data_IF_927583747450
#
_entry.id   IF_927583747450
#
_cell.length_a   1.000
_cell.length_b   1.000
_cell.length_c   1.000
_cell.angle_alpha   90.00
_cell.angle_beta   90.00
_cell.angle_gamma   90.00
#
_symmetry.space_group_name_H-M   'P 1'
#
loop_
_entity.id
_entity.type
_entity.pdbx_description
1 polymer ?
#
# COMPACT_ATOMS: atom_id res chain seq x y z
N UNK A 1 -5.61 10.16 9.25
CA UNK A 1 -6.28 8.67 10.25
C UNK A 1 -5.42 7.23 9.79
N UNK A 2 -5.20 7.16 10.78
CA UNK A 2 -4.40 5.79 11.04
C UNK A 2 -4.50 4.47 10.52
N UNK A 3 -3.42 3.60 10.28
CA UNK A 3 -4.11 2.86 9.86
C UNK A 3 -4.80 1.53 10.74
N UNK A 4 -5.63 0.78 10.77
CA UNK A 4 -6.21 -0.28 11.55
C UNK A 4 -5.76 -0.47 12.78
N UNK A 5 -5.59 0.12 13.83
CA UNK A 5 -5.75 -0.35 15.16
C UNK A 5 -5.23 -1.97 15.69
N UNK A 6 -5.61 -2.27 14.83
CA UNK A 6 -6.19 -4.13 15.22
C UNK A 6 -5.58 -5.45 14.44
N UNK A 7 -4.45 -4.48 13.47
CA UNK A 7 -3.78 -5.52 12.78
C UNK A 7 -2.55 -5.61 13.63
N UNK A 8 -2.15 -4.82 13.98
CA UNK A 8 -0.78 -4.92 15.04
C UNK A 8 -0.79 -4.96 16.78
N UNK A 9 -1.81 -5.85 16.97
CA UNK A 9 -2.10 -5.90 18.62
C UNK A 9 -2.00 -7.00 18.62
N UNK A 10 -0.52 -6.84 19.96
CA UNK A 10 0.13 -7.83 20.25
C UNK A 10 1.52 -8.08 19.38
N UNK A 11 1.66 -7.82 18.19
CA UNK A 11 3.05 -7.81 17.12
C UNK A 11 3.97 -7.43 17.92
N UNK A 12 5.47 -7.99 18.00
CA UNK A 12 6.35 -7.41 18.24
C UNK A 12 7.34 -7.25 17.05
N UNK A 13 7.38 -5.98 17.04
CA UNK A 13 8.22 -5.20 16.30
C UNK A 13 9.95 -4.49 16.11
N UNK A 14 10.68 -4.84 15.93
CA UNK A 14 11.93 -4.82 16.46
C UNK A 14 12.57 -3.32 15.34
N UNK A 15 12.25 -1.86 15.67
CA UNK A 15 12.26 -0.68 14.91
C UNK A 15 14.28 -0.41 14.98
N UNK A 16 15.13 -0.48 14.19
CA UNK A 16 16.34 0.09 14.13
C UNK A 16 16.58 0.81 13.60
N UNK A 17 17.32 2.44 14.05
CA UNK A 17 17.75 3.64 13.33
C UNK A 17 19.05 3.42 13.04
N UNK A 18 19.89 3.39 11.42
CA UNK A 18 21.43 3.60 11.08
C UNK A 18 21.11 5.19 11.12
N UNK A 19 22.96 5.24 10.59
CA UNK A 19 23.34 7.03 10.78
C UNK A 19 23.31 7.64 9.44
N UNK A 20 21.78 8.09 9.52
CA UNK A 20 21.43 8.95 8.16
C UNK A 20 20.07 9.78 9.47
N UNK A 21 20.53 11.03 8.39
CA UNK A 21 19.67 12.17 9.18
C UNK A 21 18.18 12.13 9.34
N UNK A 22 17.57 11.04 8.32
CA UNK A 22 16.33 10.71 8.41
C UNK A 22 15.52 9.69 9.56
N UNK A 23 17.02 9.41 10.38
CA UNK A 23 16.17 9.13 11.79
C UNK A 23 15.84 9.80 12.98
N UNK A 24 15.74 11.02 12.66
CA UNK A 24 14.92 12.14 13.65
C UNK A 24 13.59 12.10 13.25
N UNK A 25 13.14 11.07 12.16
CA UNK A 25 11.88 10.69 11.81
C UNK A 25 11.03 9.67 12.60
N UNK A 26 12.52 8.29 12.94
CA UNK A 26 12.37 7.57 13.50
C UNK A 26 11.05 7.26 14.58
N UNK A 27 11.42 8.50 15.73
CA UNK A 27 10.58 8.42 16.49
C UNK A 27 8.95 8.72 16.06
N UNK A 28 8.86 9.26 15.45
CA UNK A 28 7.23 8.88 14.52
C UNK A 28 7.10 7.65 14.59
N UNK A 29 7.74 7.02 13.62
CA UNK A 29 7.29 5.87 13.68
C UNK A 29 6.99 4.62 14.46
N UNK A 30 8.03 4.76 15.48
CA UNK A 30 8.16 4.28 16.88
C UNK A 30 6.71 4.01 17.30
N UNK A 31 6.21 5.69 17.83
CA UNK A 31 5.08 6.09 18.22
C UNK A 31 3.74 5.57 17.23
N UNK A 32 3.93 5.76 15.92
CA UNK A 32 2.66 5.42 15.06
C UNK A 32 2.18 3.56 15.75
N UNK A 33 3.39 2.98 15.57
CA UNK A 33 3.28 1.55 15.73
C UNK A 33 3.01 1.16 17.23
N UNK A 34 3.39 1.66 17.96
CA UNK A 34 2.70 1.59 19.65
C UNK A 34 0.92 1.75 19.78
N UNK A 35 1.10 3.45 19.03
CA UNK A 35 -0.82 3.29 19.01
C UNK A 35 -1.57 2.45 18.23
N UNK A 36 -0.59 1.93 16.81
CA UNK A 36 -1.30 0.67 16.41
C UNK A 36 -1.40 -0.57 17.08
N UNK A 37 -0.75 -0.52 18.55
CA UNK A 37 -0.88 -1.75 19.29
C UNK A 37 0.33 -2.93 19.45
N UNK A 38 1.27 -2.35 18.63
CA UNK A 38 2.40 -3.01 18.25
C UNK A 38 2.86 -3.16 19.57
N UNK A 39 4.05 -4.34 20.20
CA UNK A 39 4.83 -3.93 20.79
C UNK A 39 6.11 -3.67 20.62
N UNK A 40 7.00 -2.77 20.46
CA UNK A 40 8.23 -1.88 19.77
C UNK A 40 8.86 -2.10 20.61
N UNK A 41 10.01 -2.96 20.08
CA UNK A 41 11.76 -2.21 20.79
C UNK A 41 12.88 -1.48 19.79
N UNK A 42 13.22 -1.18 20.25
CA UNK A 42 14.14 0.00 19.42
C UNK A 42 15.66 -0.29 19.66
N UNK A 43 16.57 -0.17 18.54
CA UNK A 43 18.07 -0.34 18.32
C UNK A 43 18.55 0.51 17.61
N UNK A 44 19.67 1.57 18.50
CA UNK A 44 20.22 2.57 17.60
C UNK A 44 21.50 1.87 17.38
N UNK A 45 22.29 2.69 16.06
CA UNK A 45 23.87 2.38 16.02
C UNK A 45 24.21 3.66 16.72
N UNK A 46 25.84 3.57 17.42
CA UNK A 46 26.39 4.70 17.69
C UNK A 46 26.11 6.06 16.77
N UNK A 47 26.03 6.02 15.57
CA UNK A 47 26.39 7.36 14.56
C UNK A 47 24.29 8.03 14.77
N UNK A 48 23.29 6.87 14.68
CA UNK A 48 22.11 6.79 14.91
C UNK A 48 21.81 8.16 16.32
N UNK A 49 22.51 7.49 17.40
CA UNK A 49 22.91 8.33 19.05
C UNK A 49 23.14 9.57 18.76
N UNK A 50 23.65 10.17 17.28
CA UNK A 50 24.17 11.67 17.24
C UNK A 50 22.82 11.90 16.79
N UNK A 51 21.93 11.66 16.15
CA UNK A 51 20.58 12.04 15.65
C UNK A 51 19.61 12.35 16.48
N UNK A 52 19.25 11.01 17.19
CA UNK A 52 17.88 10.94 17.94
C UNK A 52 18.22 10.02 19.22
N UNK A 53 17.88 10.80 20.43
CA UNK A 53 17.97 10.23 21.95
C UNK A 53 17.40 8.67 22.48
N UNK A 54 18.12 7.56 22.77
CA UNK A 54 17.92 6.28 22.99
C UNK A 54 16.76 6.53 24.24
N UNK A 55 16.40 8.43 24.80
CA UNK A 55 15.80 8.32 26.05
C UNK A 55 14.06 8.50 25.13
N UNK A 56 14.02 9.19 24.15
CA UNK A 56 13.05 9.31 23.82
C UNK A 56 12.24 8.09 22.76
N UNK A 57 13.56 6.96 22.62
CA UNK A 57 12.93 6.05 21.54
C UNK A 57 12.45 4.85 22.96
N UNK A 58 13.14 5.29 24.27
CA UNK A 58 12.76 4.24 24.91
C UNK A 58 11.62 4.33 25.57
N UNK A 59 11.03 5.96 25.80
CA UNK A 59 9.69 6.43 26.26
C UNK A 59 8.55 6.12 24.56
N UNK A 60 9.22 6.47 23.68
CA UNK A 60 7.91 6.13 22.73
C UNK A 60 7.59 4.94 22.86
N UNK A 61 8.50 3.72 22.82
CA UNK A 61 8.58 2.27 22.97
C UNK A 61 8.12 1.86 24.18
N UNK A 62 8.20 2.74 25.06
CA UNK A 62 7.99 2.04 26.64
C UNK A 62 8.63 0.35 26.59
N UNK A 63 10.01 0.64 26.33
CA UNK A 63 10.93 -0.48 26.41
C UNK A 63 11.99 0.44 26.57
N UNK A 64 13.08 -0.94 27.09
CA UNK A 64 14.43 0.13 26.92
C UNK A 64 14.87 0.26 25.20
N UNK A 65 15.67 1.21 25.07
CA UNK A 65 16.45 1.32 23.59
C UNK A 65 17.75 0.91 23.87
N UNK A 66 17.87 0.13 23.04
CA UNK A 66 19.22 -1.15 22.34
C UNK A 66 20.24 -0.27 22.26
N UNK A 67 21.69 -0.40 22.64
CA UNK A 67 22.59 0.18 21.80
C UNK A 67 23.72 -0.51 21.58
N UNK A 68 24.91 -0.05 20.79
CA UNK A 68 25.86 -0.87 20.12
C UNK A 68 26.67 -1.45 21.36
N UNK A 69 26.51 -0.76 22.98
CA UNK A 69 27.32 -1.12 23.71
C UNK A 69 26.76 -2.06 25.04
N UNK A 70 25.43 -2.19 24.63
CA UNK A 70 24.84 -3.08 25.77
C UNK A 70 25.07 -4.44 24.86
N UNK A 71 25.62 -4.63 23.92
CA UNK A 71 26.12 -6.18 23.47
C UNK A 71 26.92 -6.85 24.58
N UNK A 72 27.93 -6.24 24.90
CA UNK A 72 28.79 -6.32 26.09
C UNK A 72 28.60 -6.25 27.26
N UNK A 73 27.89 -6.05 28.09
CA UNK A 73 27.47 -6.21 29.06
C UNK A 73 27.48 -7.60 29.78
N UNK A 74 28.15 -8.16 30.78
CA UNK A 74 28.98 -9.16 31.26
C UNK A 74 27.76 -9.65 31.76
N UNK A 75 26.58 -9.13 32.68
CA UNK A 75 25.43 -9.40 33.31
C UNK A 75 24.57 -10.37 32.43
N UNK A 76 24.63 -10.48 31.23
CA UNK A 76 23.71 -11.35 30.34
C UNK A 76 24.14 -12.59 30.38
N UNK A 77 23.49 -13.28 29.94
CA UNK A 77 23.90 -15.24 30.15
C UNK A 77 23.91 -15.56 28.40
N UNK A 78 23.18 -14.10 27.77
CA UNK A 78 22.95 -15.29 26.24
C UNK A 78 22.93 -13.80 25.73
N UNK A 79 23.75 -14.25 24.03
CA UNK A 79 23.95 -12.66 23.24
C UNK A 79 23.27 -11.90 23.26
N UNK A 80 22.90 -10.72 22.86
CA UNK A 80 22.26 -9.57 22.84
C UNK A 80 21.33 -9.68 21.62
N UNK A 81 22.63 -9.44 20.32
CA UNK A 81 21.80 -9.75 19.33
C UNK A 81 21.38 -11.51 18.82
N UNK A 82 21.41 -12.20 19.03
CA UNK A 82 20.18 -13.41 19.11
C UNK A 82 18.78 -13.03 19.73
N UNK A 83 19.16 -12.40 21.00
CA UNK A 83 18.22 -12.12 21.53
C UNK A 83 16.94 -11.48 20.75
N UNK A 84 17.58 -10.55 20.54
CA UNK A 84 17.10 -9.41 19.87
C UNK A 84 15.97 -9.81 18.58
N UNK A 85 16.85 -10.91 17.57
CA UNK A 85 16.58 -11.40 16.82
C UNK A 85 15.16 -12.32 16.79
N UNK A 86 15.57 -13.26 17.77
CA UNK A 86 14.42 -13.94 17.66
C UNK A 86 13.56 -13.60 18.30
N UNK A 87 13.37 -12.58 19.44
CA UNK A 87 12.57 -11.80 19.89
C UNK A 87 11.39 -11.19 18.55
N UNK A 88 11.42 -10.48 17.86
CA UNK A 88 11.05 -10.18 16.68
C UNK A 88 10.36 -10.84 15.61
N UNK A 89 8.88 -10.30 15.44
CA UNK A 89 8.55 -11.13 14.29
C UNK A 89 8.66 -10.53 12.67
N UNK A 90 8.90 -9.44 13.13
CA UNK A 90 9.43 -8.65 11.78
C UNK A 90 10.37 -7.17 12.56
N UNK A 91 11.75 -7.15 11.63
CA UNK A 91 12.42 -5.93 12.08
C UNK A 91 12.50 -4.85 11.01
N UNK A 92 12.01 -3.86 11.36
CA UNK A 92 12.01 -2.36 10.35
C UNK A 92 13.72 -1.99 10.44
N UNK A 93 14.11 -1.39 9.56
CA UNK A 93 15.26 -1.13 9.33
C UNK A 93 14.68 0.28 8.91
N UNK A 94 14.77 1.58 9.92
CA UNK A 94 14.10 3.13 9.42
C UNK A 94 14.84 4.13 9.91
N UNK A 95 15.96 4.41 9.74
CA UNK A 95 16.44 4.39 8.17
C UNK A 95 17.50 3.04 8.36
N UNK A 96 17.68 2.86 6.67
CA UNK A 96 18.72 2.17 6.63
C UNK A 96 20.16 2.82 5.24
N UNK A 97 20.99 3.61 6.30
CA UNK A 97 22.21 4.16 5.75
C UNK A 97 23.38 3.28 4.87
N UNK A 98 23.94 3.76 3.88
CA UNK A 98 24.57 3.61 3.05
C UNK A 98 25.79 2.34 3.59
N UNK A 99 26.27 2.86 4.89
CA UNK A 99 27.02 2.32 6.01
C UNK A 99 26.42 0.80 6.39
N UNK A 100 25.23 0.93 6.69
CA UNK A 100 24.83 -0.11 7.48
C UNK A 100 23.85 -1.12 6.42
N UNK A 101 23.87 -0.74 4.96
CA UNK A 101 23.69 -1.47 3.91
C UNK A 101 24.76 -2.46 3.28
N UNK A 102 25.89 -1.69 3.43
CA UNK A 102 27.16 -2.23 2.70
C UNK A 102 27.49 -3.35 3.80
N UNK A 103 27.47 -3.13 5.20
CA UNK A 103 27.80 -4.04 5.94
C UNK A 103 26.58 -5.05 5.71
N UNK A 104 25.43 -4.87 6.15
CA UNK A 104 24.38 -6.43 5.67
C UNK A 104 24.81 -6.84 3.92
N UNK A 105 24.64 -6.05 3.61
CA UNK A 105 24.96 -7.05 1.85
C UNK A 105 26.43 -7.97 2.03
N UNK A 106 27.13 -6.93 2.55
CA UNK A 106 29.03 -7.87 2.57
C UNK A 106 28.65 -8.87 3.49
N UNK A 107 27.82 -9.12 4.87
CA UNK A 107 27.99 -10.03 5.82
C UNK A 107 28.99 -9.66 6.71
N UNK A 108 28.96 -8.41 7.17
CA UNK A 108 29.99 -7.76 8.22
C UNK A 108 28.88 -7.56 9.25
N UNK A 109 29.55 -8.35 10.74
CA UNK A 109 28.72 -8.47 11.61
C UNK A 109 29.37 -7.09 13.10
N UNK A 110 29.83 -6.60 12.29
CA UNK A 110 30.92 -5.43 13.60
C UNK A 110 30.53 -4.43 14.64
N UNK A 111 28.90 -4.73 14.65
CA UNK A 111 28.00 -4.07 15.49
C UNK A 111 26.93 -4.92 16.16
N UNK A 112 26.10 -4.24 17.14
CA UNK A 112 25.16 -4.76 17.26
C UNK A 112 23.68 -4.96 16.01
N UNK A 113 23.42 -3.94 15.30
CA UNK A 113 22.23 -3.93 14.41
C UNK A 113 22.63 -4.71 13.43
N UNK A 114 24.12 -5.17 13.18
CA UNK A 114 24.67 -5.63 11.76
C UNK A 114 24.66 -7.16 12.45
N UNK A 115 25.02 -7.66 13.36
CA UNK A 115 25.06 -8.85 14.03
C UNK A 115 23.32 -9.13 14.17
N UNK A 116 22.72 -8.67 15.01
CA UNK A 116 21.20 -8.78 14.34
C UNK A 116 20.80 -9.36 13.32
N UNK A 117 21.10 -8.08 12.30
CA UNK A 117 20.43 -8.76 10.97
C UNK A 117 20.76 -9.81 10.56
N UNK A 118 22.34 -10.02 10.63
CA UNK A 118 22.69 -11.90 10.03
C UNK A 118 21.86 -12.86 10.99
N UNK A 119 21.75 -12.62 12.00
CA UNK A 119 20.83 -13.45 12.96
C UNK A 119 19.70 -13.46 12.69
N UNK A 120 18.96 -13.14 11.98
CA UNK A 120 17.55 -12.89 11.87
C UNK A 120 16.90 -13.25 10.82
N UNK A 121 16.11 -14.97 11.79
CA UNK A 121 15.39 -15.37 10.19
C UNK A 121 14.36 -15.29 10.13
N UNK A 122 13.62 -14.01 10.76
CA UNK A 122 12.28 -12.95 10.25
C UNK A 122 12.56 -11.82 9.37
N UNK A 123 10.95 -11.41 8.78
CA UNK A 123 11.21 -10.44 7.65
C UNK A 123 11.65 -9.40 8.31
N UNK A 124 12.71 -8.70 7.28
CA UNK A 124 12.80 -7.07 7.78
C UNK A 124 12.48 -6.55 6.45
N UNK A 125 11.92 -5.45 6.98
CA UNK A 125 11.34 -4.18 6.20
C UNK A 125 12.31 -3.29 5.98
N UNK A 126 13.13 -2.96 4.95
CA UNK A 126 14.20 -2.05 4.81
C UNK A 126 13.93 -0.93 4.28
N UNK A 127 14.19 0.34 4.91
CA UNK A 127 13.74 1.76 4.30
C UNK A 127 15.17 2.61 4.57
N UNK A 128 15.71 2.93 2.97
CA UNK A 128 16.78 3.11 2.83
C UNK A 128 16.70 4.78 2.45
N UNK A 129 17.93 5.11 2.98
CA UNK A 129 17.96 6.60 3.23
C UNK A 129 19.29 7.48 3.25
N UNK A 130 19.71 7.81 1.98
CA UNK A 130 20.78 9.07 1.96
C UNK A 130 20.69 10.19 0.82
N UNK A 131 22.10 10.97 0.87
CA UNK A 131 21.70 11.93 0.12
C UNK A 131 22.16 11.43 -1.31
N UNK A 132 21.21 11.90 -2.30
CA UNK A 132 20.84 11.59 -4.31
C UNK A 132 22.41 11.00 -4.52
N UNK A 133 23.34 11.70 -4.02
CA UNK A 133 24.62 11.49 -4.82
C UNK A 133 25.35 10.14 -3.87
N UNK A 134 24.97 9.84 -3.31
CA UNK A 134 25.44 8.64 -2.23
C UNK A 134 24.17 7.62 -3.23
N UNK A 135 22.98 7.46 -2.95
CA UNK A 135 22.11 6.86 -3.46
C UNK A 135 22.43 6.29 -5.18
N UNK A 136 23.05 6.73 -5.90
CA UNK A 136 23.19 6.96 -7.09
C UNK A 136 24.55 6.68 -7.30
N UNK A 137 25.18 6.11 -6.21
CA UNK A 137 26.57 5.46 -6.56
C UNK A 137 26.24 3.99 -6.73
N UNK A 138 27.31 4.00 -7.90
CA UNK A 138 27.21 1.79 -8.63
C UNK A 138 27.54 1.57 -7.30
N UNK A 139 28.33 1.73 -6.23
CA UNK A 139 29.03 0.71 -5.20
C UNK A 139 27.38 0.29 -4.32
N UNK A 140 26.83 1.61 -3.97
CA UNK A 140 25.25 1.68 -3.36
C UNK A 140 24.58 1.09 -4.16
N UNK A 141 24.01 1.22 -5.53
CA UNK A 141 23.23 0.48 -5.81
C UNK A 141 23.67 -1.14 -6.62
N UNK A 142 24.50 -1.38 -6.37
CA UNK A 142 25.28 -3.00 -6.21
C UNK A 142 25.31 -3.93 -5.20
N UNK A 143 25.43 -2.86 -3.96
CA UNK A 143 25.05 -3.07 -2.80
C UNK A 143 23.19 -3.40 -2.42
N UNK A 144 22.50 -2.36 -2.89
CA UNK A 144 21.27 -2.76 -2.44
C UNK A 144 20.49 -3.45 -3.12
N UNK A 145 21.22 -3.75 -4.69
CA UNK A 145 20.75 -4.71 -5.75
C UNK A 145 21.17 -6.05 -4.66
N UNK A 146 22.50 -6.36 -4.44
CA UNK A 146 22.55 -7.53 -3.38
C UNK A 146 21.55 -7.71 -2.29
N UNK A 147 20.84 -6.52 -1.66
CA UNK A 147 20.53 -7.22 -0.47
C UNK A 147 19.01 -7.71 -0.75
N UNK A 148 18.47 -6.75 -2.14
CA UNK A 148 16.64 -7.11 -2.60
C UNK A 148 17.20 -8.66 -3.10
N UNK A 149 17.97 -9.42 -2.89
CA UNK A 149 17.42 -10.50 -3.54
C UNK A 149 17.68 -11.16 -2.44
N UNK A 150 18.25 -11.38 -0.80
CA UNK A 150 18.30 -12.06 -0.01
C UNK A 150 16.89 -12.28 0.19
N UNK A 151 16.74 -13.64 0.77
CA UNK A 151 15.37 -14.21 1.05
C UNK A 151 14.86 -13.19 2.55
N UNK A 152 13.72 -13.07 2.55
CA UNK A 152 13.22 -12.05 3.95
C UNK A 152 13.29 -10.88 3.84
N UNK A 153 13.93 -10.05 3.12
CA UNK A 153 14.48 -9.01 3.26
C UNK A 153 12.83 -8.25 1.99
N UNK A 154 12.44 -7.33 2.60
CA UNK A 154 11.25 -6.72 2.24
C UNK A 154 12.00 -4.78 1.86
N UNK A 155 12.73 -4.79 0.48
CA UNK A 155 12.94 -3.46 0.43
C UNK A 155 11.70 -2.36 0.39
N UNK A 156 12.08 -0.82 0.76
CA UNK A 156 11.34 -0.28 0.62
C UNK A 156 12.38 0.79 -0.26
N UNK A 157 12.12 1.69 -1.64
CA UNK A 157 13.48 2.16 -1.58
C UNK A 157 13.07 3.95 -1.24
N UNK A 158 14.31 4.36 -1.55
CA UNK A 158 13.69 5.72 -1.10
C UNK A 158 12.92 6.63 -1.89
N UNK A 159 12.20 7.70 -1.71
CA UNK A 159 11.04 8.21 -2.24
C UNK A 159 11.88 9.80 -3.03
N UNK A 160 11.12 10.33 -3.56
CA UNK A 160 11.65 11.73 -3.92
C UNK A 160 10.90 12.87 -3.28
N UNK A 161 11.84 13.89 -3.37
CA UNK A 161 11.37 14.64 -2.39
C UNK A 161 12.68 15.82 -1.53
N UNK A 162 12.26 16.73 -0.90
CA UNK A 162 13.52 17.63 -0.37
C UNK A 162 14.45 17.13 0.71
N UNK A 163 15.46 16.83 0.27
CA UNK A 163 16.52 16.54 1.38
C UNK A 163 16.95 17.77 1.99
N UNK A 164 17.37 16.98 3.47
CA UNK A 164 17.92 18.06 4.42
C UNK A 164 19.33 18.72 4.18
N UNK A 165 19.61 18.53 2.70
CA UNK A 165 20.83 19.26 2.29
C UNK A 165 20.20 20.47 1.03
N UNK A 166 18.80 20.60 1.37
CA UNK A 166 17.90 21.65 0.38
C UNK A 166 18.00 21.63 -0.80
N UNK A 167 18.30 20.35 -0.99
CA UNK A 167 17.95 19.62 -2.93
C UNK A 167 17.12 18.83 -3.00
N UNK A 168 16.37 19.34 -3.87
CA UNK A 168 15.30 17.63 -4.69
C UNK A 168 16.07 17.22 -5.28
N UNK A 169 15.69 15.52 -4.59
CA UNK A 169 16.47 14.12 -4.76
C UNK A 169 15.79 13.07 -4.79
N UNK A 170 16.13 11.89 -5.00
CA UNK A 170 15.58 10.73 -4.87
C UNK A 170 16.01 9.38 -3.62
N UNK A 171 16.59 10.82 -2.30
CA UNK A 171 17.54 9.95 -1.40
C UNK A 171 16.74 9.76 -0.19
N UNK A 172 15.58 10.41 -0.12
CA UNK A 172 14.34 10.35 1.22
C UNK A 172 13.80 9.17 1.37
N UNK A 173 13.99 8.49 2.82
CA UNK A 173 13.17 7.66 3.44
C UNK A 173 11.86 7.64 3.31
N UNK A 174 11.59 6.83 3.00
CA UNK A 174 9.60 6.56 3.10
C UNK A 174 8.91 7.10 4.35
N UNK A 175 8.13 7.46 3.78
CA UNK A 175 7.66 8.64 5.24
C UNK A 175 6.98 7.41 6.25
N UNK A 176 6.98 7.71 7.30
CA UNK A 176 7.18 7.06 8.78
C UNK A 176 5.60 6.22 8.30
N UNK A 177 4.41 7.08 7.94
CA UNK A 177 2.82 6.32 7.77
C UNK A 177 3.30 5.34 6.42
N UNK A 178 4.23 5.89 5.53
CA UNK A 178 4.01 4.61 4.44
C UNK A 178 4.89 3.71 5.29
N UNK A 179 5.15 3.26 5.92
CA UNK A 179 6.18 2.49 6.25
C UNK A 179 5.17 1.54 7.57
N UNK A 180 4.49 2.46 8.54
CA UNK A 180 3.60 2.02 9.42
C UNK A 180 2.71 0.95 8.15
N UNK A 181 2.19 1.92 7.49
CA UNK A 181 1.33 0.87 6.18
C UNK A 181 2.00 0.06 5.56
N UNK A 182 2.90 -0.21 5.48
CA UNK A 182 3.62 -1.67 5.19
C UNK A 182 3.45 -2.79 6.23
N UNK A 183 3.86 -2.18 7.61
CA UNK A 183 3.78 -2.96 8.46
C UNK A 183 2.79 -3.69 9.14
N UNK A 184 1.47 -2.78 8.92
CA UNK A 184 0.09 -3.11 8.94
C UNK A 184 -0.30 -4.13 8.07
N UNK A 185 -0.32 -4.16 6.55
CA UNK A 185 -0.33 -4.55 5.22
C UNK A 185 0.92 -5.98 5.56
N UNK A 186 1.80 -6.42 6.02
CA UNK A 186 2.12 -7.69 6.27
C UNK A 186 1.47 -9.06 7.18
N UNK A 187 1.33 -8.25 8.44
CA UNK A 187 0.85 -8.32 9.18
C UNK A 187 -0.42 -8.84 9.16
N UNK A 188 -1.39 -8.12 8.05
CA UNK A 188 -3.12 -8.58 7.81
C UNK A 188 -3.10 -9.63 6.89
N UNK A 189 -1.74 -10.22 6.59
CA UNK A 189 -2.12 -11.67 5.77
C UNK A 189 -2.49 -12.89 7.07
N UNK A 190 -2.43 -12.58 8.18
CA UNK A 190 -2.68 -13.65 9.21
C UNK A 190 -2.23 -15.00 9.13
N UNK A 191 -0.74 -14.96 8.59
CA UNK A 191 -0.14 -16.45 9.04
C UNK A 191 0.01 -16.66 9.98
N UNK A 192 0.25 -18.13 10.28
CA UNK A 192 1.18 -18.28 11.51
C UNK A 192 2.59 -17.71 11.97
N UNK A 193 3.05 -17.79 10.85
CA UNK A 193 4.56 -16.82 11.02
C UNK A 193 4.89 -16.18 9.66
N UNK A 194 5.34 -14.80 10.15
CA UNK A 194 5.19 -13.86 9.25
C UNK A 194 6.52 -14.06 7.95
N UNK A 195 5.62 -13.83 6.53
CA UNK A 195 6.73 -14.72 5.44
C UNK A 195 6.90 -13.57 4.32
N UNK A 196 8.03 -13.47 3.74
CA UNK A 196 7.85 -12.37 2.79
C UNK A 196 7.32 -13.30 1.47
N UNK A 197 6.28 -12.26 0.77
CA UNK A 197 5.48 -12.75 -0.57
C UNK A 197 5.87 -12.27 -1.46
N UNK A 198 6.56 -12.90 -2.57
CA UNK A 198 6.50 -12.58 -3.77
C UNK A 198 5.71 -12.78 -5.29
N UNK A 199 4.89 -13.48 -4.86
CA UNK A 199 3.83 -14.12 -5.74
C UNK A 199 3.75 -13.10 -7.07
N UNK A 200 3.61 -11.51 -6.75
CA UNK A 200 3.69 -10.53 -7.71
C UNK A 200 4.56 -10.17 -8.46
N UNK A 201 5.91 -10.72 -8.15
CA UNK A 201 7.12 -10.20 -8.76
C UNK A 201 7.15 -10.49 -10.48
N UNK A 202 7.61 -9.67 -11.44
CA UNK A 202 7.49 -9.65 -12.53
C UNK A 202 6.43 -9.78 -13.31
N UNK A 203 5.26 -9.21 -12.39
CA UNK A 203 3.77 -8.91 -13.28
C UNK A 203 3.53 -7.22 -12.72
N UNK A 204 3.27 -6.65 -13.72
CA UNK A 204 2.14 -5.64 -13.68
C UNK A 204 0.93 -5.24 -13.30
N UNK A 205 0.83 -4.94 -12.66
CA UNK A 205 -0.56 -4.20 -11.86
C UNK A 205 -1.46 -3.19 -11.99
N UNK A 206 -2.27 -2.59 -13.04
CA UNK A 206 -3.00 -1.81 -13.09
C UNK A 206 -4.28 -1.62 -12.28
N UNK A 207 -4.10 -0.28 -11.36
CA UNK A 207 -5.27 -0.29 -10.84
C UNK A 207 -6.02 1.29 -10.38
N UNK A 208 -7.39 1.48 -10.57
CA UNK A 208 -7.87 2.27 -10.54
C UNK A 208 -8.75 2.89 -8.91
N UNK A 209 -8.68 3.57 -8.57
CA UNK A 209 -8.87 4.70 -7.02
C UNK A 209 -9.94 5.66 -6.72
N UNK A 210 -10.46 5.88 -6.15
CA UNK A 210 -11.28 6.69 -5.71
C UNK A 210 -12.37 7.45 -6.71
N UNK A 211 -13.02 8.38 -6.38
CA UNK A 211 -14.23 8.59 -7.68
C UNK A 211 -13.80 9.57 -8.60
N UNK A 212 -14.65 9.59 -9.37
CA UNK A 212 -14.70 10.72 -10.92
C UNK A 212 -15.72 11.75 -10.11
N UNK A 213 -15.18 13.02 -10.84
CA UNK A 213 -15.70 13.98 -10.57
C UNK A 213 -16.49 14.16 -11.56
N UNK A 214 -17.43 14.61 -11.78
CA UNK A 214 -18.55 15.39 -13.60
C UNK A 214 -18.88 16.38 -13.07
N UNK A 215 -18.38 17.34 -13.65
CA UNK A 215 -19.08 18.79 -13.80
C UNK A 215 -20.12 18.92 -14.14
N UNK A 216 -21.32 19.85 -13.04
CA UNK A 216 -22.18 20.01 -13.12
C UNK A 216 -22.25 21.96 -14.08
N UNK A 217 -21.10 22.43 -13.33
CA UNK A 217 -21.00 24.23 -13.70
C UNK A 217 -19.79 24.05 -13.41
N UNK A 218 -19.24 25.62 -13.24
CA UNK A 218 -17.87 25.93 -12.84
C UNK A 218 -17.73 25.83 -10.94
N UNK A 219 -18.50 25.51 -10.38
CA UNK A 219 -18.45 25.57 -9.53
C UNK A 219 -19.24 24.07 -8.61
N UNK A 220 -20.22 23.74 -9.25
CA UNK A 220 -20.50 22.58 -8.75
C UNK A 220 -20.66 20.84 -9.90
N UNK A 221 -20.48 19.93 -8.61
CA UNK A 221 -19.58 18.79 -9.29
C UNK A 221 -21.00 17.22 -8.97
N UNK A 222 -21.11 16.18 -9.53
CA UNK A 222 -21.01 15.33 -9.25
C UNK A 222 -20.30 14.25 -8.87
N UNK A 223 -20.50 13.23 -7.67
CA UNK A 223 -18.86 12.41 -7.25
C UNK A 223 -20.00 11.44 -6.58
N UNK A 224 -19.10 10.64 -5.84
CA UNK A 224 -19.27 9.70 -4.91
C UNK A 224 -18.77 9.62 -4.23
N UNK A 225 -19.11 8.85 -2.60
CA UNK A 225 -18.48 9.26 -1.53
C UNK A 225 -17.08 8.22 -1.20
N UNK A 226 -16.88 7.78 -2.45
CA UNK A 226 -15.58 7.08 -2.02
C UNK A 226 -14.29 7.77 -1.89
N UNK A 227 -13.81 6.67 -0.85
CA UNK A 227 -12.37 7.67 -0.62
C UNK A 227 -10.93 7.03 -1.10
N UNK A 228 -11.14 6.20 -2.09
CA UNK A 228 -10.05 5.61 -2.97
C UNK A 228 -9.29 4.78 -1.85
N UNK A 229 -9.42 4.68 -0.96
CA UNK A 229 -9.02 4.41 0.06
C UNK A 229 -8.85 2.37 -0.18
N UNK A 230 -9.70 1.54 -0.73
CA UNK A 230 -9.73 -0.13 -1.08
C UNK A 230 -8.65 0.37 -1.84
N UNK A 231 -8.56 0.95 -3.37
CA UNK A 231 -7.68 0.79 -4.50
C UNK A 231 -6.05 1.32 -4.00
N UNK A 232 -6.03 1.93 -3.48
CA UNK A 232 -4.89 2.66 -2.67
C UNK A 232 -4.37 1.48 -1.73
N UNK A 233 -5.08 0.83 -0.80
CA UNK A 233 -4.36 -0.06 -0.19
C UNK A 233 -4.18 -1.67 -1.08
N UNK A 234 -5.02 -1.61 -2.08
CA UNK A 234 -4.52 -3.09 -3.14
C UNK A 234 -3.31 -2.63 -3.38
N UNK A 235 -3.00 -1.60 -4.22
CA UNK A 235 -2.03 -0.99 -4.98
C UNK A 235 -0.90 -1.26 -4.34
N UNK A 236 -1.42 -1.00 -3.06
CA UNK A 236 0.46 -0.83 -1.88
C UNK A 236 0.60 -2.36 -1.49
N UNK A 237 -0.18 -3.05 -1.12
CA UNK A 237 -0.53 -4.59 -0.98
C UNK A 237 0.28 -5.79 -2.43
N UNK A 238 -0.23 -5.14 -3.29
CA UNK A 238 0.45 -5.62 -4.34
C UNK A 238 2.16 -5.67 -5.01
N UNK A 239 2.44 -4.28 -4.51
CA UNK A 239 3.93 -3.82 -4.47
C UNK A 239 4.54 -4.14 -3.56
N UNK A 240 3.85 -4.47 -2.23
CA UNK A 240 4.89 -5.18 -1.28
C UNK A 240 4.88 -6.92 -1.47
N UNK A 241 4.33 -7.16 -2.83
CA UNK A 241 4.62 -8.80 -2.80
C UNK A 241 5.14 -8.97 -3.90
N UNK A 242 5.88 -7.67 -4.10
CA UNK A 242 6.49 -7.75 -5.89
C UNK A 242 5.99 -7.15 -6.91
N UNK A 243 4.99 -6.80 -7.07
CA UNK A 243 4.26 -6.28 -8.36
C UNK A 243 5.05 -4.84 -8.67
N UNK A 244 5.00 -4.53 -9.69
CA UNK A 244 5.03 -3.18 -10.90
C UNK A 244 3.58 -2.46 -10.64
N UNK A 245 3.17 -1.72 -9.73
CA UNK A 245 2.26 -0.96 -9.65
C UNK A 245 1.87 0.35 -10.78
N UNK A 246 1.09 0.38 -11.14
CA UNK A 246 0.06 1.78 -11.69
C UNK A 246 -1.07 2.06 -11.15
N UNK A 247 -1.23 3.22 -10.54
CA UNK A 247 -2.56 3.92 -10.12
C UNK A 247 -3.13 4.99 -10.77
N UNK A 248 -4.20 4.98 -11.26
CA UNK A 248 -5.28 5.67 -11.63
C UNK A 248 -6.13 6.40 -10.59
N UNK A 249 -6.21 7.47 -10.58
CA UNK A 249 -6.90 7.78 -9.59
C UNK A 249 -7.51 9.48 -9.34
N UNK A 250 -9.01 9.43 -9.12
CA UNK A 250 -9.45 10.46 -8.84
C UNK A 250 -9.27 11.07 -7.30
N UNK A 251 -9.73 12.17 -6.95
CA UNK A 251 -9.30 12.56 -5.65
C UNK A 251 -9.28 11.74 -4.63
N UNK A 252 -9.01 11.70 -3.87
CA UNK A 252 -8.39 10.89 -2.31
C UNK A 252 -8.29 11.33 -1.12
N UNK A 253 -8.58 10.38 -0.35
CA UNK A 253 -8.93 11.01 1.22
C UNK A 253 -8.25 9.79 2.09
N UNK A 254 -7.01 9.58 1.25
CA UNK A 254 -5.63 8.87 2.17
C UNK A 254 -4.29 9.90 2.66
N UNK A 255 -3.81 9.37 3.15
CA UNK A 255 -2.40 10.61 3.26
C UNK A 255 -1.92 9.84 2.22
N UNK A 256 -1.01 11.43 1.54
CA UNK A 256 -0.45 11.17 0.41
C UNK A 256 0.99 10.19 0.97
N UNK A 257 1.47 10.03 1.69
CA UNK A 257 2.35 8.97 2.43
C UNK A 257 1.95 7.91 1.32
N UNK A 258 1.00 7.04 1.84
CA UNK A 258 0.01 5.91 1.38
C UNK A 258 0.34 5.91 -0.18
N UNK A 259 0.77 6.73 -1.11
CA UNK A 259 1.28 6.62 -2.68
C UNK A 259 2.20 6.58 -2.76
N UNK A 260 3.56 6.98 -2.09
CA UNK A 260 4.66 6.04 -1.84
C UNK A 260 5.26 5.38 -2.74
N UNK A 261 5.98 5.22 -3.59
CA UNK A 261 6.57 3.92 -4.45
C UNK A 261 5.53 3.51 -5.45
N UNK A 262 4.14 4.12 -5.65
CA UNK A 262 3.33 3.85 -6.79
C UNK A 262 3.61 4.93 -7.85
N UNK A 263 3.28 4.48 -9.40
CA UNK A 263 3.34 5.20 -10.11
C UNK A 263 2.31 5.93 -10.32
N UNK A 264 1.71 7.05 -9.56
CA UNK A 264 0.35 7.60 -9.74
C UNK A 264 0.09 8.57 -11.09
N UNK A 265 -1.49 8.19 -11.66
CA UNK A 265 -2.02 9.55 -12.28
C UNK A 265 -2.98 10.12 -11.97
N UNK A 266 -2.90 11.54 -11.31
CA UNK A 266 -4.56 11.61 -10.99
C UNK A 266 -5.23 12.35 -11.97
N UNK A 267 -6.49 12.10 -12.27
CA UNK A 267 -7.67 12.46 -13.02
C UNK A 267 -8.56 13.25 -12.47
N UNK A 268 -9.56 13.48 -13.28
CA UNK A 268 -10.95 14.40 -12.57
C UNK A 268 -11.77 13.32 -13.13
N UNK A 269 -12.42 13.41 -14.13
CA UNK A 269 -13.41 12.89 -14.45
C UNK A 269 -13.54 11.50 -14.92
N UNK A 270 -14.49 10.65 -15.52
CA UNK A 270 -14.26 9.47 -15.92
C UNK A 270 -13.88 9.18 -17.38
N UNK A 271 -14.10 10.33 -18.31
CA UNK A 271 -13.09 10.54 -19.42
C UNK A 271 -11.94 10.25 -19.22
N UNK A 272 -11.12 11.41 -18.57
CA UNK A 272 -9.91 11.19 -17.95
C UNK A 272 -9.45 9.77 -17.56
N UNK A 273 -10.43 9.03 -16.89
CA UNK A 273 -10.10 8.04 -15.82
C UNK A 273 -10.06 6.66 -17.26
N UNK A 274 -10.88 6.59 -18.45
CA UNK A 274 -10.95 5.88 -19.33
C UNK A 274 -9.21 6.09 -20.14
N UNK A 275 -9.09 7.40 -20.33
CA UNK A 275 -7.98 7.30 -21.28
C UNK A 275 -6.78 6.84 -20.15
N UNK A 276 -6.77 7.58 -19.24
CA UNK A 276 -5.77 7.12 -18.42
C UNK A 276 -5.78 5.55 -18.49
N UNK A 277 -6.83 5.04 -17.84
CA UNK A 277 -6.48 3.04 -18.12
C UNK A 277 -6.18 2.44 -19.59
N UNK A 278 -6.68 3.19 -20.89
CA UNK A 278 -6.67 2.67 -22.01
C UNK A 278 -5.08 2.71 -22.68
N UNK A 279 -4.74 3.70 -22.17
CA UNK A 279 -3.16 4.03 -22.17
C UNK A 279 -2.53 3.33 -21.66
N UNK A 280 -2.68 3.10 -19.73
CA UNK A 280 -1.67 2.35 -19.77
C UNK A 280 -2.37 0.45 -19.56
N UNK A 281 -3.21 -0.02 -20.28
CA UNK A 281 -3.50 -1.48 -20.64
C UNK A 281 -3.06 -2.39 -21.04
N UNK A 282 -1.99 -2.50 -22.01
CA UNK A 282 -1.90 -2.87 -23.12
C UNK A 282 -0.51 -3.88 -22.35
N UNK A 283 0.07 -2.88 -21.38
CA UNK A 283 1.51 -3.34 -20.27
C UNK A 283 0.99 -4.26 -19.17
N UNK A 284 -0.69 -4.59 -18.90
CA UNK A 284 -0.25 -5.02 -17.60
C UNK A 284 -0.69 -6.07 -17.92
N UNK A 285 -0.05 -6.93 -16.75
CA UNK A 285 -0.79 -8.21 -16.46
C UNK A 285 -2.01 -8.52 -15.82
N UNK A 286 -2.55 -7.77 -15.11
CA UNK A 286 -3.86 -7.88 -14.49
C UNK A 286 -4.54 -6.46 -14.49
N UNK A 287 -5.69 -5.92 -13.93
CA UNK A 287 -6.09 -4.94 -14.23
C UNK A 287 -7.50 -5.15 -12.87
N UNK A 288 -7.10 -4.04 -11.81
CA UNK A 288 -8.51 -3.74 -10.68
C UNK A 288 -9.20 -2.67 -10.54
N UNK A 289 -10.38 -3.16 -11.28
CA UNK A 289 -11.41 -1.64 -11.89
C UNK A 289 -11.82 -1.43 -10.06
N UNK A 290 -11.48 -0.36 -8.82
CA UNK A 290 -11.09 0.16 -7.57
C UNK A 290 -11.96 1.21 -8.01
N UNK A 291 -12.59 1.78 -8.81
CA UNK A 291 -12.45 3.80 -8.77
C UNK A 291 -13.85 2.88 -8.96
N UNK A 292 -15.15 4.11 -8.13
CA UNK A 292 -16.28 4.48 -7.96
C UNK A 292 -16.52 5.70 -8.61
N UNK A 293 -16.66 5.04 -10.14
CA UNK A 293 -16.81 6.44 -11.64
C UNK A 293 -17.95 6.66 -10.99
N UNK A 294 -18.52 7.37 -11.64
CA UNK A 294 -19.85 8.40 -11.42
C UNK A 294 -21.05 7.68 -12.95
N UNK A 295 -21.75 7.41 -12.70
CA UNK A 295 -23.02 6.55 -13.67
C UNK A 295 -23.88 7.62 -14.89
N UNK A 296 -23.66 9.16 -14.13
CA UNK A 296 -24.40 10.25 -15.23
C UNK A 296 -23.20 11.36 -15.17
N UNK A 297 -22.99 11.89 -16.30
CA UNK A 297 -22.42 13.27 -16.62
C UNK A 297 -23.31 14.31 -17.55
N UNK A 298 -22.81 15.15 -17.38
CA UNK A 298 -23.41 16.78 -18.27
C UNK A 298 -22.66 16.18 -19.98
N UNK A 299 -23.50 16.18 -20.72
CA UNK A 299 -23.36 15.60 -22.59
C UNK A 299 -22.62 16.77 -22.94
N UNK A 300 -22.88 18.04 -21.95
CA UNK A 300 -21.65 19.27 -22.78
C UNK A 300 -20.47 19.74 -22.32
N UNK A 301 -20.28 18.67 -20.87
CA UNK A 301 -18.99 18.82 -19.87
C UNK A 301 -19.10 19.64 -18.79
N UNK A 302 -20.46 20.13 -18.94
CA UNK A 302 -20.40 21.61 -17.51
C UNK A 302 -20.20 22.75 -18.40
N UNK A 303 -21.66 23.40 -17.74
CA UNK A 303 -21.62 24.49 -17.84
C UNK A 303 -20.15 25.37 -17.18
N UNK A 304 -19.59 26.53 -18.02
CA UNK A 304 -19.08 27.32 -18.25
C UNK A 304 -18.60 28.29 -16.91
N UNK A 305 -19.91 28.65 -16.46
CA UNK A 305 -20.43 29.76 -15.36
C UNK A 305 -21.55 29.18 -14.41
N UNK A 306 -21.67 29.50 -13.44
CA UNK A 306 -22.52 29.08 -12.45
C UNK A 306 -23.86 29.75 -12.52
N UNK A 307 -25.23 28.82 -12.91
CA UNK A 307 -26.36 29.99 -13.32
C UNK A 307 -27.17 30.34 -11.96
N UNK A 308 -27.93 30.93 -11.99
CA UNK A 308 -28.50 31.55 -10.36
C UNK A 308 -29.30 30.44 -9.97
N UNK A 309 -29.17 30.46 -8.53
CA UNK A 309 -30.41 29.47 -8.20
C UNK A 309 -31.65 28.60 -8.97
N UNK A 310 -31.96 29.61 -8.67
CA UNK A 310 -33.76 29.68 -9.57
C UNK A 310 -33.87 29.09 -10.95
N UNK A 311 -32.45 28.93 -11.69
CA UNK A 311 -32.28 28.18 -13.26
C UNK A 311 -32.24 26.62 -12.74
N UNK A 312 -31.49 26.44 -11.16
CA UNK A 312 -30.98 24.75 -11.09
C UNK A 312 -32.23 23.58 -11.79
N UNK A 313 -33.56 23.55 -10.93
CA UNK A 313 -34.16 22.58 -11.65
C UNK A 313 -34.26 22.29 -13.13
N UNK A 314 -34.18 23.18 -14.22
CA UNK A 314 -34.02 23.27 -15.50
C UNK A 314 -32.93 22.41 -15.97
N UNK A 315 -32.08 22.48 -14.96
CA UNK A 315 -30.56 22.11 -14.91
C UNK A 315 -30.65 20.43 -15.11
N UNK A 316 -31.17 20.43 -14.56
CA UNK A 316 -31.20 18.93 -14.03
C UNK A 316 -32.61 17.94 -14.74
N UNK A 317 -33.19 18.39 -15.59
CA UNK A 317 -34.31 18.04 -16.05
C UNK A 317 -33.82 17.98 -17.68
N UNK A 318 -32.62 18.20 -18.28
CA UNK A 318 -32.08 17.67 -19.52
C UNK A 318 -30.63 17.91 -19.46
N UNK A 319 -30.04 17.89 -20.56
CA UNK A 319 -28.47 18.09 -20.66
C UNK A 319 -27.45 16.38 -19.63
N UNK A 320 -28.09 15.36 -19.36
CA UNK A 320 -27.76 14.58 -18.77
C UNK A 320 -27.24 13.03 -19.77
N UNK A 321 -26.36 12.45 -19.69
CA UNK A 321 -25.91 11.20 -20.75
C UNK A 321 -25.38 10.39 -19.65
N UNK A 322 -25.45 8.79 -19.89
CA UNK A 322 -25.26 7.92 -19.09
C UNK A 322 -23.44 8.22 -19.27
N UNK A 323 -22.28 8.28 -18.28
CA UNK A 323 -20.83 7.87 -18.80
C UNK A 323 -20.73 6.52 -19.20
N UNK A 324 -19.87 6.09 -19.99
CA UNK A 324 -20.02 5.01 -20.61
C UNK A 324 -18.95 3.88 -19.02
N UNK A 325 -19.53 2.75 -19.80
CA UNK A 325 -19.23 1.50 -18.92
C UNK A 325 -17.89 1.38 -19.06
N UNK A 326 -16.88 1.73 -18.05
CA UNK A 326 -15.07 1.87 -17.90
C UNK A 326 -15.01 0.37 -17.90
N UNK A 327 -15.50 -0.37 -17.01
CA UNK A 327 -15.01 -2.01 -16.66
C UNK A 327 -15.58 -2.60 -17.66
N UNK A 328 -16.30 -2.35 -19.15
CA UNK A 328 -16.97 -3.28 -20.05
C UNK A 328 -15.84 -2.86 -21.24
N UNK A 329 -15.56 -1.43 -21.42
CA UNK A 329 -14.97 -0.98 -22.12
C UNK A 329 -12.85 -2.27 -21.94
N UNK A 330 -12.78 -2.03 -20.86
CA UNK A 330 -11.84 -2.75 -20.57
C UNK A 330 -11.39 -4.07 -20.87
N UNK A 331 -12.60 -4.94 -20.14
CA UNK A 331 -12.56 -6.28 -20.55
C UNK A 331 -12.84 -6.43 -22.54
N UNK A 332 -13.49 -5.57 -23.24
CA UNK A 332 -13.32 -5.65 -24.71
C UNK A 332 -12.36 -5.52 -25.27
N UNK A 333 -11.52 -4.73 -24.86
CA UNK A 333 -9.95 -4.12 -25.28
C UNK A 333 -9.11 -5.09 -24.71
N UNK A 334 -9.11 -5.97 -23.79
CA UNK A 334 -8.15 -6.54 -22.84
C UNK A 334 -7.03 -7.56 -23.91
N UNK A 335 -6.02 -7.39 -23.58
CA UNK A 335 -5.07 -8.04 -24.09
C UNK A 335 -5.38 -9.95 -23.73
N UNK A 336 -4.71 -10.72 -24.93
CA UNK A 336 -4.90 -11.90 -24.19
C UNK A 336 -4.06 -12.43 -23.11
N UNK A 337 -4.74 -13.48 -22.08
CA UNK A 337 -3.86 -13.45 -20.63
C UNK A 337 -4.27 -12.88 -19.56
N UNK A 338 -4.76 -11.30 -19.89
CA UNK A 338 -4.63 -10.19 -18.82
C UNK A 338 -6.18 -10.78 -18.44
N UNK A 339 -5.87 -10.57 -16.92
CA UNK A 339 -6.86 -10.70 -15.70
C UNK A 339 -7.45 -9.38 -15.26
N UNK A 340 -9.08 -9.49 -14.77
CA UNK A 340 -9.44 -8.23 -14.43
C UNK A 340 -10.38 -8.31 -13.47
N UNK A 341 -9.89 -7.80 -12.70
CA UNK A 341 -10.98 -7.67 -11.08
C UNK A 341 -12.33 -6.10 -11.20
N UNK A 342 -13.29 -6.36 -10.78
CA UNK A 342 -14.44 -5.71 -10.63
C UNK A 342 -14.87 -5.10 -9.63
N UNK A 343 -15.20 -4.45 -9.23
CA UNK A 343 -16.02 -3.68 -8.13
C UNK A 343 -17.52 -3.22 -8.19
N UNK A 344 -18.24 -4.31 -7.33
CA UNK A 344 -19.61 -3.80 -7.11
C UNK A 344 -19.89 -3.40 -5.44
N UNK A 345 -20.56 -1.77 -5.41
CA UNK A 345 -21.32 -1.39 -4.39
C UNK A 345 -22.63 -1.84 -4.47
N UNK A 346 -22.95 -2.71 -4.03
CA UNK A 346 -24.38 -2.95 -3.66
C UNK A 346 -25.31 -2.97 -1.95
N UNK A 347 -26.01 -2.54 -2.41
CA UNK A 347 -27.43 -3.17 -1.29
C UNK A 347 -28.34 -4.01 -0.71
N UNK A 348 -28.29 -4.50 -0.29
CA UNK A 348 -29.29 -5.81 0.56
C UNK A 348 -28.58 -7.17 1.04
N UNK A 349 -29.43 -7.74 1.12
CA UNK A 349 -28.92 -9.39 1.89
C UNK A 349 -28.23 -10.20 0.97
N UNK A 350 -27.23 -10.96 1.71
CA UNK A 350 -26.78 -11.25 1.14
C UNK A 350 -27.27 -12.67 -0.39
N UNK A 351 -28.42 -12.86 -0.32
CA UNK A 351 -29.01 -13.64 -1.57
C UNK A 351 -28.72 -12.65 -2.54
N UNK A 352 -29.47 -11.18 -2.36
CA UNK A 352 -29.83 -9.97 -3.49
C UNK A 352 -28.33 -9.83 -3.99
N UNK A 353 -26.97 -9.52 -2.98
CA UNK A 353 -26.09 -9.34 -3.52
C UNK A 353 -25.03 -10.48 -4.23
N UNK A 354 -25.85 -11.45 -4.13
CA UNK A 354 -25.10 -12.64 -5.15
C UNK A 354 -25.71 -12.67 -6.28
N UNK A 355 -26.98 -12.53 -6.82
CA UNK A 355 -27.95 -12.37 -7.39
C UNK A 355 -27.58 -11.51 -8.77
N UNK A 356 -27.39 -10.06 -8.07
CA UNK A 356 -27.30 -9.07 -8.83
C UNK A 356 -25.39 -8.79 -9.14
N UNK A 357 -25.14 -9.34 -8.13
CA UNK A 357 -23.58 -9.30 -8.10
C UNK A 357 -22.93 -10.33 -9.59
N UNK A 358 -23.90 -11.61 -9.55
CA UNK A 358 -23.54 -12.40 -10.64
C UNK A 358 -24.29 -11.62 -11.77
N UNK A 359 -25.07 -10.95 -11.96
CA UNK A 359 -25.97 -10.48 -13.39
C UNK A 359 -24.59 -9.06 -13.75
N UNK A 360 -23.82 -8.45 -12.61
CA UNK A 360 -23.39 -7.72 -12.95
C UNK A 360 -22.02 -8.18 -13.62
N UNK A 361 -21.07 -8.97 -13.07
CA UNK A 361 -20.22 -9.83 -13.34
C UNK A 361 -20.45 -10.47 -15.18
N UNK A 362 -21.64 -10.96 -15.34
CA UNK A 362 -21.74 -11.64 -16.47
C UNK A 362 -22.04 -10.53 -17.54
N UNK A 363 -23.05 -9.33 -17.30
CA UNK A 363 -22.49 -8.55 -18.07
C UNK A 363 -21.26 -7.84 -17.95
N UNK A 364 -20.56 -7.12 -17.34
CA UNK A 364 -19.38 -6.33 -17.47
C UNK A 364 -18.23 -7.28 -17.96
N UNK A 365 -18.26 -8.84 -18.08
CA UNK A 365 -17.58 -10.16 -18.81
C UNK A 365 -16.38 -10.25 -17.61
N UNK A 366 -16.24 -9.21 -16.55
CA UNK A 366 -14.82 -9.52 -16.03
C UNK A 366 -14.35 -10.91 -15.52
N UNK A 367 -12.90 -11.19 -15.17
CA UNK A 367 -12.24 -12.27 -14.37
C UNK A 367 -12.95 -12.81 -13.03
N UNK A 368 -12.99 -11.80 -12.33
CA UNK A 368 -13.35 -11.41 -10.91
C UNK A 368 -14.51 -10.35 -10.56
N UNK A 369 -15.45 -10.19 -9.59
CA UNK A 369 -16.09 -9.47 -9.26
C UNK A 369 -15.95 -9.17 -7.74
N UNK A 370 -15.81 -8.14 -7.12
CA UNK A 370 -15.65 -8.37 -5.64
C UNK A 370 -17.14 -7.16 -5.04
N UNK A 371 -17.72 -7.91 -5.28
CA UNK A 371 -19.46 -7.38 -4.34
C UNK A 371 -19.28 -7.08 -3.18
N UNK A 372 -19.50 -5.48 -2.85
CA UNK A 372 -19.13 -5.46 -1.30
C UNK A 372 -20.82 -4.54 -0.92
N UNK A 373 -20.70 -4.95 0.38
CA UNK A 373 -22.29 -4.01 0.78
C UNK A 373 -22.05 -2.83 1.28
N UNK A 374 -22.99 -1.58 0.82
CA UNK A 374 -22.61 -0.30 1.30
C UNK A 374 -23.88 0.38 2.73
N UNK A 375 -24.51 -0.64 2.85
CA UNK A 375 -25.66 -0.27 3.55
C UNK A 375 -25.34 -1.13 4.93
N UNK A 376 -24.53 -2.01 5.24
CA UNK A 376 -23.82 -1.81 6.49
C UNK A 376 -22.93 -0.81 7.70
N UNK A 377 -22.63 -1.36 8.55
CA UNK A 377 -22.61 -0.74 9.52
C UNK A 377 -21.03 -0.86 9.63
N UNK A 378 -20.30 0.60 9.75
CA UNK A 378 -18.84 -0.08 10.01
C UNK A 378 -18.29 -0.95 8.50
N UNK A 379 -19.11 -0.49 7.71
CA UNK A 379 -18.38 -1.17 5.88
C UNK A 379 -18.92 -0.39 5.30
N UNK A 380 -18.36 -0.37 3.73
CA UNK A 380 -18.19 0.25 2.84
C UNK A 380 -17.36 1.76 2.42
N UNK A 381 -17.96 2.76 1.95
CA UNK A 381 -17.01 3.85 1.71
C UNK A 381 -16.38 4.91 2.90
N UNK A 382 -15.57 4.79 2.84
CA UNK A 382 -14.34 5.83 3.66
C UNK A 382 -14.49 4.79 5.19
N UNK A 383 -15.13 3.93 5.23
CA UNK A 383 -14.53 2.68 6.41
C UNK A 383 -12.91 2.38 6.25
N UNK A 384 -12.72 1.41 7.77
CA UNK A 384 -11.06 0.34 7.57
C UNK A 384 -11.36 -1.12 7.32
N UNK A 385 -12.87 -1.07 7.34
CA UNK A 385 -13.41 -2.48 7.00
C UNK A 385 -13.83 -3.10 6.12
N UNK A 386 -14.25 -3.89 5.50
CA UNK A 386 -15.10 -4.65 4.14
C UNK A 386 -15.45 -6.02 3.79
N UNK A 387 -16.33 -6.16 3.92
CA UNK A 387 -16.99 -7.67 3.66
C UNK A 387 -17.34 -8.37 2.46
N UNK A 388 -18.16 -8.84 1.94
CA UNK A 388 -19.16 -9.33 0.75
C UNK A 388 -18.77 -10.77 0.10
N UNK A 389 -18.59 -10.59 -1.29
CA UNK A 389 -18.60 -11.77 -2.05
C UNK A 389 -17.70 -12.09 -3.28
N UNK A 390 -16.77 -12.29 -2.98
CA UNK A 390 -15.48 -12.48 -4.78
C UNK A 390 -16.47 -13.53 -5.59
N UNK A 391 -16.80 -13.50 -6.61
CA UNK A 391 -17.65 -14.09 -7.68
C UNK A 391 -16.46 -14.10 -8.94
N UNK A 392 -16.27 -15.49 -9.44
CA UNK A 392 -15.51 -15.58 -10.45
C UNK A 392 -16.30 -17.06 -11.44
N UNK A 393 -15.48 -17.19 -12.38
CA UNK A 393 -16.15 -18.26 -13.38
C UNK A 393 -16.36 -19.79 -12.19
N UNK A 394 -16.99 -20.65 -11.72
CA UNK A 394 -17.53 -21.37 -10.72
C UNK A 394 -16.99 -20.56 -9.24
N UNK A 395 -16.97 -19.75 -8.98
CA UNK A 395 -16.14 -19.13 -7.87
C UNK A 395 -16.91 -18.18 -7.03
N UNK A 396 -17.76 -18.57 -6.16
CA UNK A 396 -19.00 -17.69 -5.27
C UNK A 396 -18.46 -18.09 -3.70
N UNK A 397 -17.30 -16.96 -3.22
CA UNK A 397 -16.78 -17.15 -2.31
C UNK A 397 -16.85 -15.95 -1.31
N UNK A 398 -17.24 -16.03 -0.21
CA UNK A 398 -17.67 -15.24 0.96
C UNK A 398 -16.61 -14.89 1.60
N UNK A 399 -16.40 -13.34 1.65
CA UNK A 399 -15.15 -12.61 2.08
C UNK A 399 -15.69 -12.12 3.36
N UNK A 400 -15.41 -12.59 4.38
CA UNK A 400 -15.70 -11.99 5.88
C UNK A 400 -15.28 -10.65 6.64
N UNK A 401 -15.79 -10.06 7.24
CA UNK A 401 -15.42 -9.14 7.41
C UNK A 401 -14.17 -8.89 8.00
N UNK A 402 -13.28 -8.41 7.40
CA UNK A 402 -11.67 -8.13 7.88
C UNK A 402 -11.30 -6.43 7.31
N UNK A 403 -10.13 -6.24 7.73
CA UNK A 403 -9.28 -4.98 7.49
C UNK A 403 -9.49 -5.13 5.52
N UNK A 404 -9.44 -3.89 5.20
CA UNK A 404 -9.14 -3.50 3.99
C UNK A 404 -7.92 -4.36 3.35
N UNK A 405 -6.68 -4.48 4.48
CA UNK A 405 -5.48 -5.07 3.54
C UNK A 405 -5.49 -6.56 3.93
N UNK A 406 -6.52 -6.90 4.82
CA UNK A 406 -6.45 -8.35 4.86
C UNK A 406 -7.37 -8.74 3.17
N UNK A 407 -8.52 -7.63 3.20
CA UNK A 407 -9.54 -7.76 1.93
C UNK A 407 -8.47 -8.01 0.14
N UNK A 408 -7.67 -6.84 0.61
CA UNK A 408 -6.12 -6.33 -0.32
C UNK A 408 -5.59 -8.01 -0.63
N UNK A 409 -5.33 -9.01 0.23
CA UNK A 409 -4.33 -9.98 0.25
C UNK A 409 -5.26 -11.30 -0.24
N UNK A 410 -6.73 -11.18 -0.11
CA UNK A 410 -7.30 -12.08 -0.56
C UNK A 410 -7.96 -11.80 -1.70
N UNK A 411 -8.04 -10.87 -2.01
CA UNK A 411 -8.11 -10.25 -3.88
C UNK A 411 -7.05 -10.47 -4.80
N UNK A 412 -6.14 -10.59 -4.05
CA UNK A 412 -5.11 -10.35 -4.78
C UNK A 412 -3.80 -11.79 -5.30
N UNK A 413 -4.19 -12.61 -3.97
CA UNK A 413 -4.41 -14.12 -4.30
C UNK A 413 -5.36 -14.55 -5.40
N UNK A 414 -6.21 -14.62 -5.14
CA UNK A 414 -7.79 -15.01 -6.08
C UNK A 414 -7.18 -14.90 -7.85
N UNK A 415 -6.56 -13.24 -7.90
CA UNK A 415 -6.13 -12.64 -9.28
C UNK A 415 -5.10 -13.29 -9.48
N UNK A 416 -4.11 -13.30 -8.53
CA UNK A 416 -2.64 -14.08 -8.88
C UNK A 416 -2.90 -16.03 -9.70
N UNK A 417 -3.85 -16.63 -9.01
CA UNK A 417 -3.79 -17.90 -9.32
C UNK A 417 -4.92 -18.04 -10.52
N UNK A 418 -5.46 -17.08 -11.17
CA UNK A 418 -6.28 -16.31 -12.44
C UNK A 418 -4.69 -16.61 -13.29
N UNK A 419 -3.92 -16.02 -12.97
CA UNK A 419 -2.57 -15.64 -13.99
C UNK A 419 -1.88 -16.42 -13.97
N UNK A 420 -1.53 -17.85 -13.30
CA UNK A 420 -0.89 -19.12 -13.46
C UNK A 420 -1.56 -19.86 -14.27
N UNK A 421 -2.97 -19.99 -14.45
CA UNK A 421 -3.43 -20.99 -15.59
C UNK A 421 -3.68 -20.39 -16.63
N UNK A 422 -2.88 -19.35 -16.92
CA UNK A 422 -2.56 -18.78 -18.66
C UNK A 422 -1.37 -18.88 -18.86
N UNK A 423 -0.45 -19.31 -18.22
CA UNK A 423 1.06 -19.85 -18.15
C UNK A 423 1.14 -21.26 -18.64
N UNK A 424 0.13 -21.62 -18.58
CA UNK A 424 0.48 -23.40 -18.41
C UNK A 424 -0.05 -24.22 -19.70
N UNK A 425 -0.43 -23.42 -20.84
CA UNK A 425 -1.10 -23.57 -22.13
C UNK A 425 -0.44 -23.01 -22.97
#
# INVERSE_FOLDING_TARGET
MRTDVGALKGRRVLVAASGSIAAVKTPLLVSGLVQAGAEVRCLLTPSAEQLVSPVAMATLSRHRCYRDQDQWDPSRSRPLHIELAEWAELMVVAPLSATTLGRWSQGLADGLLASTLLACERPVLAAVAMNTAMWRHPAVQANWESLQRLPGVIPLSPTAGLLACDRLGDGRMADPLQIELAVAALFSRQEAELSVDRSWSGRRLLVSAGPTLEAIDAARLISNRSSGRMGVLLAQVARLRGADVELVHGPLQVPQAWLEGLDCEPVESAEQMQQALHRRQDQASALAMVAAVADLRRSDGGLPSKPPKSGLPQLFEQGWEPVPDLLRGLVDRRPAGQRILGFAALTGXDHDLLMRGGEKRAGKGCDLLMVNPIDRAGEGFGENQASGWLLGDGLQQRVPLKSKLAVAHHLLDALGELLKTTTSC
#
